data_IF_535406533518
#
_entry.id   IF_535406533518
#
_cell.length_a   1.000
_cell.length_b   1.000
_cell.length_c   1.000
_cell.angle_alpha   90.00
_cell.angle_beta   90.00
_cell.angle_gamma   90.00
#
_symmetry.space_group_name_H-M   'P 1'
#
loop_
_entity.id
_entity.type
_entity.pdbx_description
1 polymer ?
#
# COMPACT_ATOMS: atom_id res chain seq x y z
N UNK A 1 48.46 68.11 98.97
CA UNK A 1 47.15 69.08 98.39
C UNK A 1 46.96 68.39 97.03
N UNK A 2 46.32 67.91 96.24
CA UNK A 2 44.85 67.93 96.39
C UNK A 2 45.19 67.94 94.64
N UNK A 3 44.88 67.41 93.86
CA UNK A 3 43.14 66.99 93.22
C UNK A 3 43.42 67.50 92.11
N UNK A 4 43.29 66.38 90.99
CA UNK A 4 41.90 66.26 90.24
C UNK A 4 41.23 67.47 90.00
N UNK A 5 40.56 67.21 88.55
CA UNK A 5 40.21 66.64 87.68
C UNK A 5 40.21 66.63 86.11
N UNK A 6 40.26 65.56 85.67
CA UNK A 6 39.95 65.45 84.04
C UNK A 6 39.14 66.36 83.30
N UNK A 7 39.17 66.47 81.60
CA UNK A 7 38.12 66.88 80.80
C UNK A 7 38.28 67.32 79.40
N UNK A 8 38.22 66.57 78.40
CA UNK A 8 38.12 66.08 77.04
C UNK A 8 39.05 66.67 75.99
N UNK A 9 39.89 65.37 75.14
CA UNK A 9 39.83 64.63 74.25
C UNK A 9 39.58 63.55 73.45
N UNK A 10 37.94 63.51 73.39
CA UNK A 10 37.16 62.61 72.60
C UNK A 10 37.83 62.41 71.40
N UNK A 11 38.48 61.47 71.07
CA UNK A 11 38.14 61.23 69.93
C UNK A 11 36.75 60.44 69.23
N UNK A 12 35.89 60.97 68.17
CA UNK A 12 35.36 60.29 67.98
C UNK A 12 35.11 58.95 67.15
N UNK A 13 34.72 57.88 67.81
CA UNK A 13 34.70 56.95 67.35
C UNK A 13 33.35 56.93 66.59
N UNK A 14 33.07 57.10 64.97
CA UNK A 14 32.48 56.75 63.76
C UNK A 14 32.07 55.43 64.24
N UNK A 15 30.90 55.51 64.47
CA UNK A 15 29.69 54.43 64.93
C UNK A 15 28.96 54.72 63.65
N UNK A 16 29.65 54.24 62.20
CA UNK A 16 28.99 53.84 61.12
C UNK A 16 27.76 52.74 60.98
N UNK A 17 26.45 53.63 61.34
CA UNK A 17 25.71 52.93 61.33
C UNK A 17 25.54 52.41 59.80
N UNK A 18 25.73 50.93 59.73
CA UNK A 18 25.65 50.51 58.58
C UNK A 18 23.89 50.35 58.07
N UNK A 19 23.44 51.02 56.71
CA UNK A 19 22.30 51.23 56.48
C UNK A 19 21.67 49.83 56.75
N UNK A 20 20.38 49.32 57.29
CA UNK A 20 19.22 47.91 57.25
C UNK A 20 19.23 47.77 56.02
N UNK A 21 19.65 46.71 55.38
CA UNK A 21 19.34 46.26 54.62
C UNK A 21 17.34 46.55 54.44
N UNK A 22 16.82 46.88 53.07
CA UNK A 22 15.53 47.20 53.12
C UNK A 22 15.22 45.21 52.49
N UNK A 23 13.67 45.38 52.98
CA UNK A 23 12.91 43.87 52.98
C UNK A 23 13.13 43.62 51.69
N UNK A 24 12.66 44.26 50.18
CA UNK A 24 12.67 43.89 48.90
C UNK A 24 14.51 43.49 48.19
N UNK A 25 15.82 44.13 49.17
CA UNK A 25 17.34 43.81 49.01
C UNK A 25 17.36 42.53 49.43
N UNK A 26 17.02 42.58 50.95
CA UNK A 26 16.91 40.83 51.60
C UNK A 26 16.21 39.71 50.34
N UNK A 27 15.04 40.41 49.90
CA UNK A 27 14.37 39.19 49.45
C UNK A 27 14.73 38.96 48.23
N UNK A 28 15.48 39.74 47.63
CA UNK A 28 16.50 39.12 45.84
C UNK A 28 17.62 38.73 46.29
N UNK A 29 18.14 39.12 47.42
CA UNK A 29 19.38 37.93 47.94
C UNK A 29 19.03 36.90 47.93
N UNK A 30 17.82 36.55 48.92
CA UNK A 30 17.27 35.31 49.26
C UNK A 30 17.40 34.42 48.09
N UNK A 31 16.29 34.88 47.22
CA UNK A 31 15.70 34.16 45.93
C UNK A 31 17.20 34.02 45.25
N UNK A 32 18.27 34.54 45.02
CA UNK A 32 19.90 34.20 44.42
C UNK A 32 20.57 32.96 45.02
N UNK A 33 20.34 33.21 46.87
CA UNK A 33 20.72 32.05 47.24
C UNK A 33 20.39 30.86 46.97
N UNK A 34 18.98 30.57 47.18
CA UNK A 34 17.92 29.63 46.90
C UNK A 34 18.34 28.57 45.52
N UNK A 35 18.04 29.74 44.55
CA UNK A 35 18.12 29.43 43.23
C UNK A 35 19.65 28.86 42.99
N UNK A 36 20.74 29.13 43.28
CA UNK A 36 22.08 28.95 43.31
C UNK A 36 22.02 27.63 44.41
N UNK A 37 21.55 27.18 45.15
CA UNK A 37 21.59 25.97 45.72
C UNK A 37 21.11 25.13 45.02
N UNK A 38 19.43 25.17 44.47
CA UNK A 38 18.60 24.22 43.73
C UNK A 38 19.95 23.66 42.53
N UNK A 39 20.19 25.04 41.73
CA UNK A 39 21.15 24.67 40.77
C UNK A 39 22.45 23.83 41.10
N UNK A 40 23.00 24.05 41.85
CA UNK A 40 24.29 23.14 42.72
C UNK A 40 23.61 21.90 42.74
N UNK A 41 22.41 22.00 43.81
CA UNK A 41 21.86 20.51 43.96
C UNK A 41 21.38 19.40 42.63
N UNK A 42 20.92 20.44 41.54
CA UNK A 42 20.76 19.65 40.53
C UNK A 42 21.77 19.35 39.94
N UNK A 43 23.02 19.65 39.96
CA UNK A 43 23.98 19.39 39.10
C UNK A 43 25.18 18.13 39.97
N UNK A 44 24.94 18.31 40.77
CA UNK A 44 25.53 17.21 42.14
C UNK A 44 24.53 15.85 42.11
N UNK A 45 23.24 15.81 41.86
CA UNK A 45 22.48 14.89 41.97
C UNK A 45 22.90 14.01 40.42
N UNK A 46 23.08 14.70 39.43
CA UNK A 46 22.97 14.87 38.11
C UNK A 46 24.58 13.86 37.99
N UNK A 47 25.36 14.62 38.69
CA UNK A 47 26.77 13.96 38.44
C UNK A 47 26.66 12.67 39.26
N UNK A 48 26.38 12.37 40.06
CA UNK A 48 26.10 11.38 40.97
C UNK A 48 25.90 10.02 40.76
N UNK A 49 24.60 10.72 39.86
CA UNK A 49 23.59 9.56 38.51
C UNK A 49 24.62 8.65 37.55
N UNK A 50 24.84 9.92 36.86
CA UNK A 50 26.29 9.25 35.89
C UNK A 50 26.96 8.11 36.80
N UNK A 51 28.30 8.95 37.65
CA UNK A 51 28.85 7.98 37.88
C UNK A 51 28.57 6.97 39.27
N UNK A 52 27.64 6.95 39.70
CA UNK A 52 27.47 5.75 40.18
C UNK A 52 26.61 4.79 38.72
N UNK A 53 26.13 4.80 37.98
CA UNK A 53 26.19 4.31 36.56
C UNK A 53 27.23 3.59 35.79
N UNK A 54 28.28 4.64 36.19
CA UNK A 54 29.77 3.92 35.65
C UNK A 54 30.40 2.64 36.34
N UNK A 55 30.41 3.14 37.64
CA UNK A 55 30.83 1.89 38.95
C UNK A 55 29.83 0.82 38.94
N UNK A 56 28.84 0.86 38.39
CA UNK A 56 27.80 -0.19 38.24
C UNK A 56 28.08 -1.16 37.36
N UNK A 57 28.36 -0.98 36.05
CA UNK A 57 29.04 -1.08 34.72
C UNK A 57 30.13 -1.88 35.34
N UNK A 58 30.76 -1.13 35.65
CA UNK A 58 32.29 -2.11 36.21
C UNK A 58 32.30 -3.31 37.21
N UNK A 59 31.55 -2.57 38.24
CA UNK A 59 31.15 -3.99 39.38
C UNK A 59 30.22 -4.84 38.41
N UNK A 60 29.40 -5.14 37.84
CA UNK A 60 28.64 -5.82 36.88
C UNK A 60 30.13 -7.04 36.08
N UNK A 61 30.70 -6.03 35.80
CA UNK A 61 32.14 -6.72 35.12
C UNK A 61 32.88 -7.96 35.86
N UNK A 62 32.82 -7.25 37.25
CA UNK A 62 34.19 -7.89 38.31
C UNK A 62 33.29 -9.13 38.97
N UNK A 63 31.39 -9.12 38.93
CA UNK A 63 30.54 -10.22 39.82
C UNK A 63 30.86 -11.38 39.19
N UNK A 64 30.42 -12.21 39.68
CA UNK A 64 30.80 -13.28 38.92
C UNK A 64 29.30 -13.91 38.60
N UNK A 65 28.75 -14.85 37.79
CA UNK A 65 27.64 -14.87 37.02
C UNK A 65 26.41 -15.26 38.11
N UNK A 66 25.43 -14.99 38.05
CA UNK A 66 24.37 -15.36 38.39
C UNK A 66 24.41 -14.69 40.27
N UNK A 67 25.07 -13.69 40.69
CA UNK A 67 25.61 -12.87 42.01
C UNK A 67 25.16 -12.01 41.99
N UNK A 68 24.63 -11.05 40.68
CA UNK A 68 24.42 -9.90 40.92
C UNK A 68 23.20 -9.36 41.15
N UNK A 69 21.84 -9.97 40.79
CA UNK A 69 20.87 -9.50 42.36
C UNK A 69 21.48 -9.35 43.24
N UNK A 70 22.34 -10.39 44.36
CA UNK A 70 22.60 -10.45 45.38
C UNK A 70 23.33 -9.85 45.92
N UNK A 71 24.49 -9.41 44.97
CA UNK A 71 25.23 -8.93 45.38
C UNK A 71 25.17 -6.95 45.41
N UNK A 72 24.07 -6.47 44.66
CA UNK A 72 22.86 -5.36 44.70
C UNK A 72 22.93 -4.96 45.92
N UNK A 73 21.82 -5.97 46.34
CA UNK A 73 20.94 -5.83 47.38
C UNK A 73 21.59 -5.65 48.55
N UNK A 74 23.29 -6.62 48.98
CA UNK A 74 23.84 -6.66 50.04
C UNK A 74 24.85 -5.55 50.17
N UNK A 75 25.37 -4.97 49.26
CA UNK A 75 26.77 -4.02 48.77
C UNK A 75 26.10 -2.55 48.92
N UNK A 76 25.09 -2.32 48.01
CA UNK A 76 24.65 -0.78 47.61
C UNK A 76 22.81 -0.67 47.86
N UNK A 77 22.08 -1.70 48.51
CA UNK A 77 20.91 -1.44 48.69
C UNK A 77 20.01 -1.34 46.60
N UNK A 78 20.58 -1.57 46.06
CA UNK A 78 19.87 -1.54 44.86
C UNK A 78 19.25 -2.57 44.23
N UNK A 79 17.73 -2.00 43.61
CA UNK A 79 16.72 -3.23 42.89
C UNK A 79 17.47 -3.34 41.66
N UNK A 80 17.88 -4.54 40.91
CA UNK A 80 18.15 -4.42 39.65
C UNK A 80 17.91 -3.55 38.41
N UNK A 81 16.49 -3.43 38.33
CA UNK A 81 16.02 -2.04 37.48
C UNK A 81 16.49 -1.10 37.82
N UNK A 82 16.95 -0.40 39.22
CA UNK A 82 17.73 0.90 39.14
C UNK A 82 18.34 0.78 39.21
N UNK A 83 19.90 -0.43 39.34
CA UNK A 83 20.66 -0.51 38.75
C UNK A 83 21.26 -0.76 37.42
N UNK A 84 20.18 -1.15 36.56
CA UNK A 84 20.16 -1.44 35.34
C UNK A 84 19.70 0.47 34.45
N UNK A 85 18.59 1.07 35.18
CA UNK A 85 18.37 2.11 34.14
C UNK A 85 19.44 3.39 34.65
N UNK A 86 20.35 2.85 36.23
CA UNK A 86 21.74 4.01 36.25
C UNK A 86 22.65 4.09 35.22
N UNK A 87 22.95 2.77 35.03
CA UNK A 87 24.06 1.84 33.95
C UNK A 87 23.66 2.48 32.95
N UNK A 88 22.86 2.55 32.11
CA UNK A 88 21.56 2.72 30.41
C UNK A 88 21.80 4.47 30.63
N UNK A 89 21.89 5.12 31.80
CA UNK A 89 21.96 6.51 31.84
C UNK A 89 23.46 6.72 31.32
N UNK A 90 24.05 6.26 32.03
CA UNK A 90 25.63 6.08 31.73
C UNK A 90 25.99 6.19 30.94
N UNK A 91 25.64 5.14 29.96
CA UNK A 91 26.05 4.48 28.35
C UNK A 91 25.63 5.42 27.04
N UNK A 92 24.16 6.28 27.90
CA UNK A 92 23.59 7.46 26.67
C UNK A 92 23.99 8.40 26.83
N UNK A 93 24.59 9.10 28.40
CA UNK A 93 24.95 10.23 28.58
C UNK A 93 25.98 10.37 29.22
N UNK A 94 26.88 9.61 29.94
CA UNK A 94 28.01 9.75 30.57
C UNK A 94 29.34 9.65 29.96
N UNK A 95 29.32 8.80 28.75
CA UNK A 95 30.34 8.53 27.90
C UNK A 95 30.28 10.06 26.67
N UNK A 96 29.83 10.82 26.83
CA UNK A 96 29.89 11.75 25.25
C UNK A 96 31.29 11.77 24.91
N UNK A 97 32.20 12.04 25.49
CA UNK A 97 33.39 12.36 25.18
C UNK A 97 34.39 11.36 24.47
N UNK A 98 34.14 10.58 25.04
CA UNK A 98 34.59 9.78 25.02
C UNK A 98 34.20 8.11 24.46
N UNK A 99 33.30 8.11 23.34
CA UNK A 99 32.66 7.88 23.03
C UNK A 99 32.83 7.87 21.09
N UNK A 100 33.30 6.55 20.88
CA UNK A 100 34.17 6.43 19.33
C UNK A 100 32.47 6.15 18.42
N UNK A 101 31.47 5.18 18.67
CA UNK A 101 31.18 5.11 17.71
C UNK A 101 29.37 5.20 18.74
N UNK A 102 28.69 5.16 17.54
CA UNK A 102 27.21 5.64 18.11
C UNK A 102 26.92 7.82 17.90
N UNK A 103 25.18 7.30 18.22
CA UNK A 103 24.90 9.02 18.35
C UNK A 103 25.91 9.97 19.28
N UNK A 104 26.64 11.01 19.22
CA UNK A 104 27.35 11.92 20.29
C UNK A 104 25.76 12.72 20.36
N UNK A 105 25.83 13.01 21.70
CA UNK A 105 24.94 14.24 22.56
C UNK A 105 25.59 14.94 22.57
N UNK A 106 25.56 16.30 22.55
CA UNK A 106 26.10 17.76 23.38
C UNK A 106 26.31 17.58 24.25
N UNK A 107 27.58 17.42 24.85
CA UNK A 107 27.77 17.94 26.20
C UNK A 107 27.33 18.93 27.07
N UNK A 108 26.51 20.26 26.33
CA UNK A 108 26.21 21.63 26.86
C UNK A 108 25.03 20.84 27.48
N UNK A 109 23.76 20.33 25.91
CA UNK A 109 22.59 20.06 26.62
C UNK A 109 22.30 19.25 27.79
N UNK A 110 23.31 17.88 27.83
CA UNK A 110 23.32 16.86 28.75
C UNK A 110 23.80 17.55 29.99
N UNK A 111 24.90 18.84 30.30
CA UNK A 111 24.89 18.97 31.80
C UNK A 111 23.62 20.27 32.26
N UNK A 112 22.97 20.40 31.14
CA UNK A 112 21.84 21.05 31.89
C UNK A 112 20.57 20.17 32.04
N UNK A 113 20.40 18.48 31.82
CA UNK A 113 19.46 17.98 31.95
C UNK A 113 19.86 17.38 33.64
N UNK A 114 18.74 17.46 34.05
CA UNK A 114 18.25 16.69 35.37
C UNK A 114 18.34 15.28 35.38
N UNK A 115 18.11 14.55 36.74
CA UNK A 115 18.48 13.10 36.66
C UNK A 115 16.57 12.29 36.27
N UNK A 116 15.60 13.17 36.22
CA UNK A 116 14.41 12.79 35.87
C UNK A 116 14.01 13.05 34.64
N UNK A 117 15.27 14.23 34.17
CA UNK A 117 14.97 14.23 32.43
C UNK A 117 15.49 13.04 31.75
N UNK A 118 16.83 12.72 32.28
CA UNK A 118 17.50 11.77 31.92
C UNK A 118 17.19 10.36 31.71
N UNK A 119 15.90 10.28 32.54
CA UNK A 119 15.63 8.98 33.03
C UNK A 119 14.31 8.53 32.11
N UNK A 120 13.71 9.86 31.50
CA UNK A 120 12.41 10.02 30.36
C UNK A 120 13.30 9.94 29.01
N UNK A 121 14.05 10.29 28.81
CA UNK A 121 14.85 10.27 27.62
C UNK A 121 15.07 8.97 27.57
N UNK A 122 15.62 8.25 28.34
CA UNK A 122 15.88 6.53 27.91
C UNK A 122 14.57 5.43 27.46
N UNK A 123 13.46 6.27 27.74
CA UNK A 123 12.27 5.72 26.63
C UNK A 123 13.03 5.36 25.07
N UNK A 124 13.53 6.70 24.71
CA UNK A 124 13.81 6.70 23.36
C UNK A 124 14.91 5.62 22.88
N UNK A 125 14.60 4.61 22.51
CA UNK A 125 15.26 3.13 22.19
C UNK A 125 16.90 3.92 21.58
N UNK A 126 16.44 4.03 20.22
CA UNK A 126 17.50 4.38 19.21
C UNK A 126 18.56 5.90 19.95
N UNK A 127 19.84 5.63 20.04
CA UNK A 127 20.87 6.80 20.18
C UNK A 127 20.68 7.77 19.49
N UNK A 128 20.37 7.21 18.15
CA UNK A 128 20.29 8.58 17.37
C UNK A 128 19.29 9.52 17.23
N UNK A 129 17.80 8.90 17.40
CA UNK A 129 16.53 9.56 17.57
C UNK A 129 16.99 10.17 19.17
N UNK A 130 17.43 9.74 20.21
CA UNK A 130 17.24 10.73 21.13
C UNK A 130 18.37 11.82 21.20
N UNK A 131 19.80 11.74 20.03
CA UNK A 131 20.29 12.76 19.73
C UNK A 131 19.49 14.01 19.03
N UNK A 132 18.99 13.69 17.88
CA UNK A 132 17.85 14.40 17.49
C UNK A 132 16.77 14.96 17.96
N UNK A 133 15.74 14.16 19.29
CA UNK A 133 15.38 14.24 19.96
C UNK A 133 16.01 15.95 20.66
N UNK A 134 17.11 15.50 21.55
CA UNK A 134 17.85 16.61 21.97
C UNK A 134 17.95 17.81 21.32
N UNK A 135 18.43 17.60 20.10
CA UNK A 135 18.99 18.96 19.60
C UNK A 135 17.28 19.53 19.38
N UNK A 136 16.10 18.68 18.64
CA UNK A 136 15.62 19.69 18.40
C UNK A 136 14.73 20.71 19.46
N UNK A 137 14.64 19.83 20.74
CA UNK A 137 14.42 20.58 22.05
C UNK A 137 15.18 21.54 22.57
N UNK A 138 16.70 21.66 22.34
CA UNK A 138 17.36 22.17 22.76
C UNK A 138 17.30 23.45 23.85
N UNK A 139 16.55 24.44 23.28
CA UNK A 139 16.26 25.52 23.92
C UNK A 139 15.44 25.45 25.29
N UNK A 140 14.32 24.32 25.09
CA UNK A 140 13.54 24.12 26.07
C UNK A 140 13.94 23.23 27.00
N UNK A 141 14.36 22.02 26.46
CA UNK A 141 14.52 20.66 27.59
C UNK A 141 15.04 20.99 28.98
N UNK A 142 15.74 22.24 29.25
CA UNK A 142 15.84 22.69 30.92
C UNK A 142 14.71 22.89 31.37
N UNK A 143 13.89 23.58 30.93
CA UNK A 143 12.50 23.67 31.67
C UNK A 143 11.39 22.73 31.73
N UNK A 144 11.61 21.87 30.62
CA UNK A 144 10.63 20.79 30.21
C UNK A 144 10.64 19.95 31.95
N UNK A 145 9.56 19.80 32.47
CA UNK A 145 9.18 18.89 33.50
C UNK A 145 9.15 17.60 32.86
N UNK A 146 9.87 16.85 33.77
CA UNK A 146 9.69 15.07 33.37
C UNK A 146 8.78 14.53 32.47
N UNK A 147 6.79 15.25 33.37
CA UNK A 147 5.73 14.85 32.71
C UNK A 147 5.93 15.55 31.29
N UNK A 148 5.88 16.68 30.98
CA UNK A 148 5.92 17.45 29.73
C UNK A 148 7.04 16.81 28.73
N UNK A 149 8.04 16.54 29.01
CA UNK A 149 9.30 15.50 28.87
C UNK A 149 8.54 14.15 27.91
N UNK A 150 7.76 13.19 28.69
CA UNK A 150 7.53 12.20 28.35
C UNK A 150 6.13 12.16 28.08
N UNK A 151 5.44 13.28 27.77
CA UNK A 151 4.23 13.21 26.71
C UNK A 151 4.60 13.66 25.47
N UNK A 152 5.72 14.78 25.30
CA UNK A 152 6.31 15.08 23.81
C UNK A 152 6.74 13.67 23.36
N UNK A 153 7.87 12.98 24.48
CA UNK A 153 8.37 11.58 23.40
C UNK A 153 7.16 10.40 22.88
N UNK A 154 6.35 10.60 23.60
CA UNK A 154 4.77 9.81 23.29
C UNK A 154 4.18 10.48 21.89
N UNK A 155 3.99 11.83 22.16
CA UNK A 155 3.15 12.57 20.64
C UNK A 155 4.10 12.20 20.18
N UNK A 156 6.04 12.53 19.79
CA UNK A 156 6.70 11.86 18.60
C UNK A 156 6.44 10.63 18.30
N UNK A 157 6.42 9.34 19.25
CA UNK A 157 6.62 8.17 19.09
C UNK A 157 5.13 7.57 18.57
N UNK A 158 3.41 8.01 18.55
CA UNK A 158 3.05 8.24 18.36
C UNK A 158 2.89 8.74 16.65
N UNK A 159 3.18 9.78 16.45
CA UNK A 159 3.21 10.64 15.13
C UNK A 159 3.89 9.76 14.12
N UNK A 160 4.80 9.14 14.80
CA UNK A 160 5.89 8.18 13.56
C UNK A 160 5.39 7.27 13.43
N UNK A 161 4.55 6.88 14.35
CA UNK A 161 4.60 5.11 13.99
C UNK A 161 2.72 5.50 13.19
N UNK A 162 2.47 6.56 13.19
CA UNK A 162 0.71 6.71 12.46
C UNK A 162 1.58 7.26 10.93
N UNK A 163 2.59 7.49 10.99
CA UNK A 163 3.29 8.49 9.62
C UNK A 163 3.41 7.09 8.84
N UNK A 164 4.64 5.97 9.84
CA UNK A 164 4.48 4.91 8.87
C UNK A 164 3.30 3.52 8.73
N UNK A 165 2.17 3.65 9.88
CA UNK A 165 1.33 3.07 8.57
C UNK A 165 0.59 3.90 7.78
N UNK A 166 0.62 5.15 7.53
CA UNK A 166 0.34 5.68 6.59
C UNK A 166 0.75 5.82 5.23
N UNK A 167 2.03 5.31 5.42
CA UNK A 167 2.93 5.13 4.44
C UNK A 167 2.91 3.67 4.00
N UNK A 168 2.93 2.65 5.12
CA UNK A 168 2.94 1.25 4.33
C UNK A 168 1.59 0.95 3.88
N UNK A 169 0.38 2.05 4.11
CA UNK A 169 -1.14 1.78 3.45
C UNK A 169 -1.14 2.42 1.96
N UNK A 170 -0.49 3.44 1.81
CA UNK A 170 0.02 4.27 0.68
C UNK A 170 0.45 3.81 -0.20
N UNK A 171 1.55 3.27 -0.16
CA UNK A 171 2.62 2.47 -0.75
C UNK A 171 1.07 1.20 -1.20
N UNK A 172 0.41 -0.07 0.07
CA UNK A 172 0.04 -0.99 -0.68
C UNK A 172 -1.55 -0.39 -1.96
N UNK A 173 -1.89 0.90 -1.72
CA UNK A 173 -3.10 1.70 -2.47
C UNK A 173 -2.24 1.66 -3.77
N UNK A 174 -0.86 2.48 -4.30
CA UNK A 174 -0.28 2.58 -4.84
C UNK A 174 -0.05 0.77 -6.04
N UNK A 175 0.05 0.20 -5.16
CA UNK A 175 0.31 -1.05 -5.99
C UNK A 175 -0.68 -1.65 -6.70
N UNK A 176 -1.82 -1.62 -5.54
CA UNK A 176 -3.01 -2.29 -6.20
C UNK A 176 -3.79 -1.08 -7.35
N UNK A 177 -3.81 0.16 -7.25
CA UNK A 177 -3.87 1.23 -8.13
C UNK A 177 -2.66 0.83 -9.32
N UNK A 178 -1.54 0.12 -9.29
CA UNK A 178 -0.85 -0.21 -10.29
C UNK A 178 -1.45 -1.26 -11.22
N UNK A 179 -2.43 -2.41 -10.51
CA UNK A 179 -2.49 -3.92 -10.59
C UNK A 179 -3.84 -3.49 -11.65
N UNK A 180 -4.84 -2.66 -10.81
CA UNK A 180 -5.92 -2.17 -11.57
C UNK A 180 -5.36 -1.58 -12.88
N UNK A 181 -5.10 -1.08 -13.23
CA UNK A 181 -4.61 -0.29 -14.55
C UNK A 181 -3.80 -1.50 -15.47
N UNK A 182 -2.97 -2.36 -15.25
CA UNK A 182 -2.04 -3.36 -15.97
C UNK A 182 -3.56 -4.14 -15.66
N UNK A 183 -4.76 -4.80 -15.41
CA UNK A 183 -5.45 -5.70 -15.55
C UNK A 183 -6.83 -4.85 -16.80
N UNK A 184 -6.83 -3.60 -16.92
CA UNK A 184 -7.70 -2.57 -17.37
C UNK A 184 -6.99 -2.41 -18.84
N UNK A 185 -5.66 -2.57 -19.15
CA UNK A 185 -5.24 -2.61 -20.38
C UNK A 185 -5.43 -4.31 -20.80
N UNK A 186 -5.02 -4.86 -20.27
CA UNK A 186 -4.65 -6.35 -20.53
C UNK A 186 -6.43 -6.05 -21.10
N UNK A 187 -7.42 -6.01 -20.00
CA UNK A 187 -9.21 -6.02 -20.90
C UNK A 187 -9.20 -5.39 -22.15
N UNK A 188 -8.60 -4.04 -22.17
CA UNK A 188 -9.16 -3.46 -23.38
C UNK A 188 -8.32 -4.06 -24.75
N UNK A 189 -6.94 -4.43 -24.13
CA UNK A 189 -6.81 -5.37 -25.54
C UNK A 189 -6.98 -6.35 -25.95
N UNK A 190 -7.54 -7.24 -25.06
CA UNK A 190 -8.85 -8.12 -25.57
C UNK A 190 -10.07 -7.71 -26.20
N UNK A 191 -10.57 -6.97 -25.48
CA UNK A 191 -11.60 -6.38 -26.23
C UNK A 191 -11.63 -5.58 -27.69
N UNK A 192 -10.36 -5.39 -28.07
CA UNK A 192 -9.77 -4.79 -29.26
C UNK A 192 -9.78 -6.19 -30.11
N UNK A 193 -8.99 -7.63 -29.77
CA UNK A 193 -8.90 -8.55 -30.64
C UNK A 193 -10.51 -9.06 -31.06
N UNK A 194 -11.14 -9.26 -29.84
CA UNK A 194 -12.61 -9.84 -29.84
C UNK A 194 -13.42 -8.96 -30.64
N UNK A 195 -13.08 -7.70 -31.23
CA UNK A 195 -13.94 -6.76 -31.92
C UNK A 195 -13.48 -7.02 -33.28
N UNK A 196 -12.31 -7.24 -33.34
CA UNK A 196 -11.40 -7.38 -35.19
C UNK A 196 -11.97 -8.98 -35.44
N UNK A 197 -11.94 -9.48 -34.48
CA UNK A 197 -12.46 -11.30 -34.91
C UNK A 197 -14.20 -11.20 -35.54
N UNK A 198 -14.55 -10.66 -34.92
CA UNK A 198 -16.10 -10.20 -34.68
C UNK A 198 -16.61 -9.57 -36.07
N UNK A 199 -15.42 -8.49 -36.34
CA UNK A 199 -15.56 -7.94 -38.20
C UNK A 199 -15.13 -8.58 -38.90
N UNK A 200 -14.37 -9.08 -38.64
CA UNK A 200 -13.79 -10.82 -39.86
C UNK A 200 -15.68 -11.65 -40.06
N UNK A 201 -15.30 -12.19 -39.08
CA UNK A 201 -16.96 -12.98 -38.80
C UNK A 201 -17.67 -12.78 -39.78
N UNK A 202 -18.13 -11.50 -39.68
CA UNK A 202 -19.05 -10.75 -40.55
C UNK A 202 -18.97 -10.67 -41.47
N UNK A 203 -17.94 -9.96 -41.98
CA UNK A 203 -17.27 -10.22 -42.93
C UNK A 203 -17.46 -11.38 -44.23
N UNK A 204 -16.85 -12.39 -43.47
CA UNK A 204 -17.05 -13.84 -44.09
C UNK A 204 -18.24 -14.17 -44.16
N UNK A 205 -19.12 -14.17 -43.37
CA UNK A 205 -20.38 -14.64 -43.55
C UNK A 205 -21.19 -13.43 -44.32
N UNK A 206 -21.10 -12.16 -44.59
CA UNK A 206 -21.72 -11.73 -46.16
C UNK A 206 -20.92 -12.00 -47.01
N UNK A 207 -19.88 -12.72 -47.29
CA UNK A 207 -18.99 -13.33 -48.39
C UNK A 207 -19.66 -15.00 -49.09
N UNK A 208 -20.18 -15.47 -47.84
CA UNK A 208 -20.53 -16.89 -48.05
C UNK A 208 -22.18 -16.59 -48.26
N UNK A 209 -23.03 -15.35 -47.84
CA UNK A 209 -24.05 -15.03 -48.61
C UNK A 209 -24.44 -14.77 -49.76
N UNK A 210 -23.39 -13.92 -50.09
CA UNK A 210 -23.04 -13.55 -51.88
C UNK A 210 -22.98 -14.47 -52.80
N UNK A 211 -22.00 -15.65 -52.46
CA UNK A 211 -21.64 -16.81 -52.83
C UNK A 211 -23.19 -18.23 -53.38
N UNK A 212 -23.60 -17.89 -51.79
CA UNK A 212 -25.07 -18.81 -52.01
C UNK A 212 -25.97 -18.73 -52.83
N UNK A 213 -26.24 -16.84 -52.88
CA UNK A 213 -27.14 -16.63 -53.91
C UNK A 213 -27.05 -16.76 -54.94
N UNK A 214 -25.31 -16.43 -55.17
CA UNK A 214 -24.86 -16.41 -57.12
C UNK A 214 -25.13 -17.86 -57.27
N UNK A 215 -24.77 -18.95 -56.33
CA UNK A 215 -24.89 -20.36 -56.79
C UNK A 215 -26.45 -21.08 -56.84
N UNK A 216 -27.15 -20.52 -55.72
CA UNK A 216 -28.77 -20.37 -56.64
C UNK A 216 -29.36 -19.88 -57.47
N UNK A 217 -28.73 -18.58 -58.16
CA UNK A 217 -29.22 -18.05 -59.43
C UNK A 217 -28.70 -18.86 -60.43
N UNK A 218 -27.21 -19.35 -60.41
CA UNK A 218 -26.63 -20.34 -61.57
C UNK A 218 -27.82 -21.93 -61.40
N UNK A 219 -28.28 -22.36 -60.15
CA UNK A 219 -29.44 -23.63 -60.57
C UNK A 219 -30.50 -23.08 -61.09
N UNK A 220 -30.73 -22.24 -60.61
CA UNK A 220 -31.88 -21.40 -61.83
C UNK A 220 -32.02 -21.65 -62.89
N UNK A 221 -30.80 -20.83 -63.32
CA UNK A 221 -30.46 -21.14 -65.00
C UNK A 221 -30.58 -22.43 -65.53
N UNK A 222 -29.63 -23.50 -64.64
CA UNK A 222 -29.59 -24.82 -65.33
C UNK A 222 -30.63 -25.57 -65.29
N UNK A 223 -30.98 -25.41 -64.11
CA UNK A 223 -32.62 -26.27 -64.46
C UNK A 223 -33.48 -25.32 -65.29
N UNK A 224 -33.43 -24.00 -65.49
CA UNK A 224 -34.54 -23.34 -66.65
C UNK A 224 -33.76 -24.22 -68.14
N UNK A 225 -32.78 -23.82 -68.00
CA UNK A 225 -32.19 -24.71 -69.48
C UNK A 225 -32.23 -25.99 -69.43
N UNK A 226 -32.44 -26.59 -68.37
CA UNK A 226 -33.24 -28.41 -68.41
C UNK A 226 -34.43 -28.39 -68.82
N UNK A 227 -35.30 -27.41 -68.50
CA UNK A 227 -36.58 -27.92 -68.91
C UNK A 227 -36.70 -27.54 -70.33
N UNK A 228 -36.09 -26.59 -71.01
CA UNK A 228 -35.98 -25.74 -72.63
C UNK A 228 -35.52 -26.90 -73.22
N UNK A 229 -34.54 -27.52 -72.65
CA UNK A 229 -33.65 -28.84 -73.20
C UNK A 229 -34.40 -30.14 -73.63
N UNK A 230 -35.83 -30.64 -72.37
CA UNK A 230 -36.64 -31.60 -72.09
C UNK A 230 -38.37 -31.11 -72.96
N UNK A 231 -38.61 -29.61 -73.29
CA UNK A 231 -38.90 -29.14 -74.10
C UNK A 231 -38.58 -29.24 -75.65
N UNK A 232 -38.27 -28.93 -76.09
CA UNK A 232 -37.71 -28.75 -77.40
C UNK A 232 -37.60 -30.23 -78.42
N UNK A 233 -37.33 -31.26 -77.27
CA UNK A 233 -37.41 -32.41 -78.04
C UNK A 233 -38.63 -33.17 -77.91
N UNK A 234 -39.95 -32.60 -77.34
CA UNK A 234 -41.30 -32.84 -77.55
C UNK A 234 -41.73 -31.89 -78.75
N UNK A 235 -41.28 -30.71 -79.12
CA UNK A 235 -41.86 -29.89 -80.46
C UNK A 235 -41.20 -30.81 -81.81
N UNK A 236 -39.65 -31.26 -81.66
CA UNK A 236 -39.11 -32.07 -82.76
C UNK A 236 -39.89 -33.43 -83.36
N UNK A 237 -40.76 -34.40 -82.40
CA UNK A 237 -40.61 -35.78 -82.85
C UNK A 237 -42.05 -35.86 -82.86
N UNK A 238 -43.06 -35.12 -83.74
CA UNK A 238 -44.33 -35.97 -84.41
C UNK A 238 -44.44 -37.39 -85.23
N UNK A 239 -42.65 -38.41 -85.22
CA UNK A 239 -42.36 -39.79 -85.53
C UNK A 239 -41.35 -40.18 -84.57
N UNK A 240 -41.70 -41.68 -83.87
CA UNK A 240 -40.52 -42.18 -82.92
C UNK A 240 -39.65 -42.60 -83.66
N UNK A 241 -38.29 -41.82 -83.79
CA UNK A 241 -36.83 -42.38 -83.34
C UNK A 241 -36.58 -42.11 -82.15
N UNK A 242 -35.34 -42.86 -81.79
CA UNK A 242 -34.82 -42.89 -80.11
C UNK A 242 -34.41 -41.16 -80.39
N UNK A 243 -34.00 -40.84 -78.99
CA UNK A 243 -33.23 -39.63 -78.62
C UNK A 243 -31.98 -39.99 -79.25
N UNK A 244 -31.33 -38.83 -80.33
CA UNK A 244 -30.04 -38.27 -80.56
C UNK A 244 -29.37 -38.42 -79.04
N UNK A 245 -28.33 -39.62 -79.11
CA UNK A 245 -27.49 -39.97 -77.72
C UNK A 245 -26.53 -38.85 -77.70
N UNK A 246 -26.53 -37.67 -78.08
CA UNK A 246 -25.91 -36.72 -77.57
C UNK A 246 -27.48 -35.49 -76.63
N UNK A 247 -28.35 -35.75 -76.83
CA UNK A 247 -29.49 -35.21 -76.02
C UNK A 247 -29.58 -35.12 -74.87
N UNK A 248 -29.43 -36.99 -75.11
CA UNK A 248 -29.32 -37.99 -73.67
C UNK A 248 -28.12 -37.58 -72.51
N UNK A 249 -27.14 -37.58 -73.74
CA UNK A 249 -25.77 -37.04 -72.80
C UNK A 249 -26.00 -35.89 -71.97
N UNK A 250 -26.65 -34.52 -72.82
CA UNK A 250 -26.68 -33.49 -72.47
C UNK A 250 -27.28 -33.38 -71.28
N UNK A 251 -28.64 -33.88 -70.99
CA UNK A 251 -29.99 -33.84 -69.91
C UNK A 251 -28.86 -34.30 -68.90
N UNK A 252 -28.23 -35.64 -69.03
CA UNK A 252 -27.34 -36.58 -68.25
C UNK A 252 -26.31 -35.63 -67.37
N UNK A 253 -25.82 -34.84 -68.23
CA UNK A 253 -24.45 -33.88 -67.81
C UNK A 253 -24.80 -32.74 -67.05
N UNK A 254 -26.28 -31.80 -67.22
CA UNK A 254 -26.87 -30.91 -66.68
C UNK A 254 -27.40 -31.73 -65.32
N UNK A 255 -28.18 -32.66 -65.29
CA UNK A 255 -28.52 -33.49 -64.04
C UNK A 255 -27.21 -33.45 -63.12
N UNK A 256 -26.34 -33.97 -63.24
CA UNK A 256 -25.21 -33.88 -62.76
C UNK A 256 -24.60 -33.02 -62.44
N UNK A 257 -24.44 -32.01 -62.74
CA UNK A 257 -24.11 -30.50 -62.74
C UNK A 257 -25.16 -29.84 -61.40
N UNK A 258 -26.48 -30.06 -61.79
CA UNK A 258 -27.21 -29.30 -60.82
C UNK A 258 -26.96 -30.23 -59.25
N UNK A 259 -27.10 -31.71 -59.33
CA UNK A 259 -26.93 -32.08 -58.34
C UNK A 259 -25.26 -31.94 -57.40
N UNK A 260 -24.79 -32.45 -57.89
CA UNK A 260 -22.98 -30.94 -57.22
C UNK A 260 -23.13 -29.94 -57.35
N UNK A 261 -23.64 -28.72 -57.54
CA UNK A 261 -23.98 -27.78 -57.16
C UNK A 261 -24.65 -27.72 -56.25
N UNK A 262 -25.83 -28.56 -56.24
CA UNK A 262 -27.22 -28.24 -54.62
C UNK A 262 -26.60 -28.89 -53.74
N UNK A 263 -25.36 -30.14 -53.78
CA UNK A 263 -24.87 -30.71 -52.74
C UNK A 263 -23.82 -30.01 -51.54
N UNK A 264 -23.06 -28.98 -53.22
CA UNK A 264 -22.13 -27.93 -52.67
C UNK A 264 -22.57 -26.74 -51.84
N UNK A 265 -24.09 -26.73 -51.97
CA UNK A 265 -24.93 -25.58 -51.60
C UNK A 265 -25.36 -25.89 -50.24
N UNK A 266 -26.15 -27.17 -49.98
CA UNK A 266 -26.51 -28.31 -48.77
C UNK A 266 -25.27 -27.95 -47.79
N UNK A 267 -24.28 -27.80 -48.27
CA UNK A 267 -23.11 -28.26 -46.93
C UNK A 267 -22.67 -26.58 -46.76
N UNK A 268 -22.78 -25.69 -47.46
CA UNK A 268 -22.51 -24.51 -47.29
C UNK A 268 -23.91 -23.66 -46.53
N UNK A 269 -24.91 -24.11 -47.22
CA UNK A 269 -26.03 -23.90 -46.32
C UNK A 269 -26.18 -23.76 -44.74
N UNK A 270 -25.68 -25.40 -43.97
CA UNK A 270 -25.53 -25.66 -42.93
C UNK A 270 -24.54 -24.79 -42.23
N UNK A 271 -23.31 -24.28 -42.88
CA UNK A 271 -22.51 -23.53 -42.46
C UNK A 271 -23.24 -22.01 -42.17
N UNK A 272 -23.61 -21.48 -42.63
CA UNK A 272 -24.23 -20.27 -42.75
C UNK A 272 -25.37 -19.84 -41.83
N UNK A 273 -26.02 -21.07 -41.60
CA UNK A 273 -27.15 -21.50 -40.01
C UNK A 273 -26.70 -21.40 -39.14
N UNK A 274 -25.13 -22.03 -38.84
CA UNK A 274 -24.35 -21.59 -37.69
C UNK A 274 -24.18 -20.37 -37.52
N UNK A 275 -23.45 -20.29 -38.37
CA UNK A 275 -22.72 -18.40 -38.43
C UNK A 275 -23.85 -17.26 -37.98
N UNK A 276 -25.42 -17.86 -38.48
CA UNK A 276 -26.42 -16.76 -38.18
C UNK A 276 -27.14 -17.20 -36.69
N UNK A 277 -26.81 -18.33 -36.17
CA UNK A 277 -27.58 -18.68 -34.83
C UNK A 277 -26.31 -17.85 -33.95
N UNK A 278 -25.01 -18.01 -34.17
CA UNK A 278 -23.62 -17.77 -33.72
C UNK A 278 -23.84 -16.15 -32.95
N UNK A 279 -24.31 -15.17 -34.57
CA UNK A 279 -24.25 -13.43 -34.78
C UNK A 279 -25.68 -13.38 -33.58
N UNK A 280 -26.84 -14.37 -33.71
CA UNK A 280 -28.02 -14.10 -32.82
C UNK A 280 -27.69 -14.05 -31.32
N UNK A 281 -26.53 -15.14 -31.02
CA UNK A 281 -26.56 -15.53 -29.65
C UNK A 281 -25.69 -14.39 -29.07
N UNK A 282 -25.05 -14.08 -29.81
CA UNK A 282 -23.93 -12.80 -29.32
C UNK A 282 -24.93 -11.22 -29.73
N UNK A 283 -25.77 -11.37 -30.21
CA UNK A 283 -26.37 -9.91 -29.79
C UNK A 283 -27.56 -10.46 -28.82
N UNK A 284 -28.15 -11.14 -28.61
CA UNK A 284 -28.80 -11.70 -27.56
C UNK A 284 -27.94 -11.49 -26.16
N UNK A 285 -26.45 -11.98 -25.81
CA UNK A 285 -25.35 -11.92 -24.86
C UNK A 285 -24.96 -9.88 -24.63
N UNK A 286 -24.56 -9.46 -26.03
CA UNK A 286 -24.72 -8.18 -25.34
C UNK A 286 -25.35 -7.21 -25.04
N UNK A 287 -27.29 -7.43 -25.13
CA UNK A 287 -28.35 -7.08 -24.97
C UNK A 287 -28.71 -7.63 -23.38
N UNK A 288 -28.48 -8.97 -22.74
CA UNK A 288 -27.83 -9.09 -21.88
C UNK A 288 -26.80 -8.10 -20.74
N UNK A 289 -25.93 -7.98 -21.44
CA UNK A 289 -24.84 -7.31 -21.04
C UNK A 289 -25.21 -5.68 -20.92
N UNK A 290 -25.99 -5.17 -21.35
CA UNK A 290 -26.04 -4.07 -21.28
C UNK A 290 -27.57 -3.54 -20.17
N UNK A 291 -28.16 -4.59 -20.35
CA UNK A 291 -29.40 -4.57 -19.04
C UNK A 291 -28.58 -4.55 -17.49
N UNK A 292 -27.15 -5.68 -17.47
CA UNK A 292 -27.29 -5.21 -16.29
C UNK A 292 -26.26 -4.62 -16.38
N UNK A 293 -26.05 -3.84 -17.40
CA UNK A 293 -24.84 -2.40 -17.41
C UNK A 293 -25.97 -1.41 -16.17
N UNK A 294 -27.50 -1.68 -16.13
CA UNK A 294 -28.27 -0.43 -16.22
C UNK A 294 -28.94 -0.95 -15.23
N UNK A 295 -28.42 -1.99 -14.05
CA UNK A 295 -29.13 -2.40 -12.99
C UNK A 295 -28.81 -1.78 -11.64
N UNK A 296 -29.26 -1.82 -10.23
CA UNK A 296 -28.33 -1.47 -8.77
C UNK A 296 -27.31 -2.34 -8.64
N UNK A 297 -26.18 -2.27 -7.78
CA UNK A 297 -25.21 -3.03 -7.57
C UNK A 297 -25.31 -4.45 -7.39
N UNK A 298 -26.35 -4.20 -6.22
CA UNK A 298 -26.90 -6.09 -5.34
C UNK A 298 -27.36 -6.61 -6.54
N UNK A 299 -28.29 -6.07 -7.54
CA UNK A 299 -28.74 -7.06 -8.22
C UNK A 299 -27.41 -7.57 -9.58
N UNK A 300 -26.96 -6.60 -9.98
CA UNK A 300 -25.79 -7.17 -11.13
C UNK A 300 -24.99 -7.78 -10.91
N UNK A 301 -24.82 -7.96 -9.42
CA UNK A 301 -23.82 -9.51 -8.83
C UNK A 301 -24.40 -10.89 -9.56
N UNK A 302 -25.38 -10.34 -8.53
CA UNK A 302 -26.68 -11.78 -8.63
C UNK A 302 -26.55 -12.35 -10.40
N UNK A 303 -27.33 -11.65 -11.11
CA UNK A 303 -27.44 -11.84 -12.38
C UNK A 303 -25.98 -11.67 -13.52
N UNK A 304 -24.65 -11.49 -12.56
CA UNK A 304 -23.65 -11.36 -13.46
C UNK A 304 -23.02 -12.89 -13.30
N UNK A 305 -23.07 -13.35 -11.68
CA UNK A 305 -23.22 -14.71 -11.17
C UNK A 305 -23.92 -15.91 -12.74
N UNK A 306 -25.31 -15.88 -12.49
CA UNK A 306 -25.76 -16.77 -13.12
C UNK A 306 -25.44 -16.86 -14.42
N UNK A 307 -24.86 -15.66 -15.66
CA UNK A 307 -25.09 -15.46 -16.55
C UNK A 307 -23.71 -16.45 -16.99
N UNK A 308 -22.63 -15.96 -16.08
CA UNK A 308 -21.01 -16.68 -15.89
C UNK A 308 -21.53 -18.33 -15.68
N UNK A 309 -22.33 -18.89 -15.07
CA UNK A 309 -22.98 -20.25 -14.74
C UNK A 309 -23.60 -21.18 -16.32
N UNK A 310 -24.30 -20.37 -16.72
CA UNK A 310 -24.74 -20.43 -18.46
C UNK A 310 -23.91 -20.50 -19.54
N UNK A 311 -22.86 -19.61 -18.97
CA UNK A 311 -21.93 -19.90 -19.69
C UNK A 311 -21.16 -20.75 -20.15
N UNK A 312 -20.52 -21.27 -18.85
CA UNK A 312 -19.81 -22.94 -18.14
C UNK A 312 -20.57 -23.97 -18.61
N UNK A 313 -22.10 -23.65 -18.84
CA UNK A 313 -23.05 -25.22 -19.01
C UNK A 313 -22.90 -25.38 -20.80
N UNK A 314 -22.99 -23.81 -21.55
CA UNK A 314 -22.87 -23.98 -22.57
C UNK A 314 -21.73 -24.40 -23.38
N UNK A 315 -20.91 -24.10 -22.20
CA UNK A 315 -18.64 -24.58 -22.79
C UNK A 315 -19.17 -26.43 -22.85
N UNK A 316 -19.55 -26.86 -21.47
CA UNK A 316 -19.73 -28.30 -21.17
C UNK A 316 -20.27 -28.92 -22.26
N UNK A 317 -21.31 -28.26 -23.17
CA UNK A 317 -22.44 -28.70 -24.19
C UNK A 317 -21.30 -29.05 -25.39
N UNK A 318 -20.32 -27.89 -25.35
CA UNK A 318 -19.98 -27.57 -27.16
C UNK A 318 -18.87 -28.77 -26.86
N UNK A 319 -18.15 -28.89 -25.49
CA UNK A 319 -16.73 -30.23 -25.40
C UNK A 319 -17.20 -31.75 -25.69
N UNK A 320 -18.75 -31.81 -24.90
CA UNK A 320 -19.28 -32.92 -24.81
C UNK A 320 -19.90 -33.81 -26.08
N UNK A 321 -20.15 -32.51 -26.98
CA UNK A 321 -20.60 -32.98 -28.23
C UNK A 321 -19.42 -33.10 -29.74
N UNK A 322 -18.19 -32.36 -29.17
CA UNK A 322 -16.97 -32.81 -29.96
C UNK A 322 -16.10 -34.50 -29.89
N UNK A 323 -16.97 -35.06 -29.15
CA UNK A 323 -16.24 -36.25 -28.42
C UNK A 323 -17.16 -37.53 -28.68
N UNK A 324 -18.44 -37.29 -29.50
CA UNK A 324 -19.90 -38.47 -29.74
C UNK A 324 -19.01 -38.54 -31.30
#
# INVERSE_FOLDING_TARGET
MSEDVKEKMAVPVAGGTMPKESDEERLTRLAGEINAIKEQTRATVQNATLEIGRRLIQAKAAVPHGSWAYWLKTSVDYSERTAQMLMSTYERFGNTQQKLFGAKMDPEVVNQLNRSQMFALLSIKSEEECAEFMEEHKDDLADMSKRELEKAIKERDEARANLEKWRKSNEELGDTAQRVVAEKEKLKEKLRKMTAETKETKGEMKRLQEEMAERAARIADLEKHLQEAQHADVEAGAVVERMPEEAEQEIKSLRAKIAELEEQQGKEAISLDFKRHFENMKGEFNAMADALAAMEPDRQARYRAAMKKMMDMMLQIVDCGAMA
#
